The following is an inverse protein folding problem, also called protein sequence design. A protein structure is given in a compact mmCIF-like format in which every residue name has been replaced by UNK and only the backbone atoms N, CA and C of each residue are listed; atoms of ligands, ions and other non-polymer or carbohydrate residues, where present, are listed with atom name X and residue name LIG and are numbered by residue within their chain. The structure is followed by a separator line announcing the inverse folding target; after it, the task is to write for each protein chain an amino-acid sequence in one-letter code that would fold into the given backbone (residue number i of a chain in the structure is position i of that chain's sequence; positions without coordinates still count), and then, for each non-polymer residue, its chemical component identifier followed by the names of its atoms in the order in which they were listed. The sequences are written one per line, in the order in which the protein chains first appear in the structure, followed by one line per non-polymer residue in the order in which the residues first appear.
data_IF_678785592368
#
_entry.id   IF_678785592368
#
_cell.length_a   1.000
_cell.length_b   1.000
_cell.length_c   1.000
_cell.angle_alpha   90.00
_cell.angle_beta   90.00
_cell.angle_gamma   90.00
#
_symmetry.space_group_name_H-M   'P 1'
#
loop_
_entity.id
_entity.type
_entity.pdbx_description
1 polymer ?
#
# COMPACT_ATOMS: atom_id res chain seq x y z
N UNK A 1 -7.87 -10.64 3.71
CA UNK A 1 -6.72 -10.00 3.12
C UNK A 1 -5.60 -9.45 4.77
N UNK A 2 -4.60 -9.52 4.38
CA UNK A 2 -3.61 -8.64 5.48
C UNK A 2 -3.56 -6.93 5.23
N UNK A 3 -3.99 -6.29 5.41
CA UNK A 3 -4.16 -5.10 5.73
C UNK A 3 -3.19 -4.06 5.53
N UNK A 4 -2.03 -4.99 5.99
CA UNK A 4 -0.86 -4.08 5.69
C UNK A 4 -0.26 -4.13 4.45
N UNK A 5 -0.19 -5.46 3.81
CA UNK A 5 -0.20 -5.73 2.32
C UNK A 5 -0.57 -5.15 1.68
N UNK A 6 -2.42 -5.11 1.80
CA UNK A 6 -2.85 -4.20 1.09
C UNK A 6 -2.56 -2.86 1.11
N UNK A 7 -2.45 -1.97 1.80
CA UNK A 7 -2.10 -0.78 2.11
C UNK A 7 -0.42 -0.37 1.79
N UNK A 8 0.10 -1.48 1.50
CA UNK A 8 1.44 -1.44 1.11
C UNK A 8 1.68 -1.17 -0.77
N UNK A 9 1.29 -2.38 -0.87
CA UNK A 9 0.68 -2.67 -2.76
C UNK A 9 0.22 -1.33 -3.39
N UNK A 10 -1.04 -0.96 -2.66
CA UNK A 10 -1.40 0.52 -3.03
C UNK A 10 -0.62 1.81 -2.83
N UNK A 11 -0.17 2.12 -1.56
CA UNK A 11 1.34 2.99 -1.40
C UNK A 11 1.92 2.96 -2.53
N UNK A 12 2.77 1.70 -2.57
CA UNK A 12 3.90 1.64 -3.84
C UNK A 12 2.86 1.90 -5.31
N UNK A 13 1.82 1.47 -5.64
CA UNK A 13 1.69 1.83 -7.00
C UNK A 13 1.20 3.33 -6.89
N UNK A 14 0.66 3.84 -6.19
CA UNK A 14 0.21 5.84 -6.11
C UNK A 14 1.67 6.45 -5.92
N UNK A 15 2.46 5.77 -5.53
CA UNK A 15 3.75 6.70 -5.18
C UNK A 15 4.46 6.74 -6.52
N UNK A 16 4.30 5.88 -7.76
CA UNK A 16 5.20 5.76 -8.80
C UNK A 16 4.35 6.63 -9.89
N UNK A 17 3.03 7.45 -9.09
CA UNK A 17 2.77 8.76 -10.23
C UNK A 17 2.95 10.28 -10.00
N UNK A 18 3.41 10.14 -9.01
CA UNK A 18 4.08 11.07 -7.75
C UNK A 18 5.60 11.56 -8.33
N UNK A 19 6.24 12.76 -8.45
CA UNK A 19 7.67 13.41 -8.56
C UNK A 19 8.56 12.54 -7.71
N UNK A 20 8.01 11.87 -6.24
CA UNK A 20 9.29 11.36 -5.13
C UNK A 20 9.11 10.64 -5.65
N UNK A 21 8.37 9.55 -7.30
CA UNK A 21 8.61 8.18 -7.50
C UNK A 21 10.00 7.41 -7.03
N UNK A 22 11.33 8.42 -7.18
CA UNK A 22 12.70 7.75 -7.48
C UNK A 22 12.98 7.19 -5.95
N UNK A 23 12.73 8.15 -4.73
CA UNK A 23 12.14 7.73 -2.81
C UNK A 23 11.56 6.78 -3.13
N UNK A 24 10.58 6.67 -3.52
CA UNK A 24 9.56 5.37 -3.62
C UNK A 24 10.20 4.04 -3.80
N UNK A 25 10.87 3.96 -5.44
CA UNK A 25 11.56 2.96 -5.52
C UNK A 25 12.48 2.67 -4.74
N UNK A 26 13.30 3.43 -4.09
CA UNK A 26 14.38 3.38 -3.29
C UNK A 26 13.81 2.27 -1.40
N UNK A 27 12.96 3.41 -1.45
CA UNK A 27 12.37 2.46 0.20
C UNK A 27 11.64 1.29 -0.04
N UNK A 28 11.44 0.96 -1.46
CA UNK A 28 10.61 -0.16 -2.10
C UNK A 28 11.83 -1.17 -1.91
N UNK A 29 12.72 -1.06 -2.91
CA UNK A 29 13.62 -1.86 -3.39
C UNK A 29 14.72 -1.94 -1.80
N UNK A 30 14.87 -1.22 -1.21
CA UNK A 30 15.52 -1.74 0.51
C UNK A 30 14.96 -3.08 1.27
N UNK A 31 13.79 -3.33 0.85
CA UNK A 31 13.05 -4.55 1.87
C UNK A 31 13.26 -5.61 0.87
N UNK A 32 13.45 -5.38 -0.20
CA UNK A 32 14.17 -6.75 -1.15
C UNK A 32 15.22 -7.20 -0.55
N UNK A 33 16.42 -6.20 -0.39
CA UNK A 33 17.97 -6.04 -0.59
C UNK A 33 18.16 -6.65 1.26
N UNK A 34 17.19 -6.89 2.04
CA UNK A 34 17.68 -7.31 3.13
C UNK A 34 17.30 -9.24 2.72
N UNK A 35 16.60 -9.18 2.31
CA UNK A 35 15.98 -11.18 1.76
C UNK A 35 16.78 -11.57 0.82
N UNK A 36 16.39 -11.07 -0.53
CA UNK A 36 16.64 -11.12 -1.64
C UNK A 36 17.70 -9.90 -2.46
N UNK A 37 19.10 -9.80 -1.88
CA UNK A 37 19.92 -9.21 -2.28
C UNK A 37 20.02 -9.51 -4.39
N UNK A 38 19.92 -10.43 -4.42
CA UNK A 38 20.11 -10.88 -6.09
C UNK A 38 19.34 -10.61 -6.92
N UNK A 39 17.97 -10.40 -6.31
CA UNK A 39 16.82 -9.98 -6.80
C UNK A 39 16.40 -8.23 -7.11
N UNK A 40 17.34 -7.32 -6.76
CA UNK A 40 17.23 -6.23 -6.27
C UNK A 40 17.13 -5.69 -8.12
N UNK A 41 18.35 -5.90 -9.32
CA UNK A 41 18.61 -5.16 -10.29
C UNK A 41 16.64 -5.80 -10.92
N UNK A 42 16.32 -6.64 -10.64
CA UNK A 42 14.76 -7.02 -11.41
C UNK A 42 13.79 -6.40 -10.77
N UNK A 43 13.86 -6.03 -10.00
CA UNK A 43 12.89 -5.76 -8.68
C UNK A 43 12.66 -4.05 -9.40
N UNK A 44 14.24 -3.28 -9.71
CA UNK A 44 13.73 -1.95 -9.56
C UNK A 44 13.24 -1.78 -11.35
N UNK A 45 13.96 -2.91 -12.04
CA UNK A 45 13.15 -2.66 -13.32
C UNK A 45 12.31 -3.12 -13.54
N UNK A 46 11.17 -4.23 -12.81
CA UNK A 46 9.96 -4.36 -12.60
C UNK A 46 9.26 -2.89 -12.18
N UNK A 47 9.40 -2.40 -11.43
CA UNK A 47 9.25 -0.86 -10.69
C UNK A 47 9.26 -0.17 -12.02
N UNK A 48 10.04 0.06 -12.44
CA UNK A 48 10.36 1.27 -13.47
C UNK A 48 9.21 0.76 -14.69
N UNK A 49 8.96 -0.54 -14.79
CA UNK A 49 8.21 -0.78 -15.98
C UNK A 49 6.64 -0.72 -15.61
N UNK A 50 6.33 -1.07 -14.36
CA UNK A 50 4.94 -0.76 -13.63
C UNK A 50 4.48 0.71 -13.63
N UNK A 51 6.05 1.47 -13.77
CA UNK A 51 5.27 3.18 -13.38
C UNK A 51 5.15 3.42 -14.83
N UNK A 52 5.32 2.81 -16.01
CA UNK A 52 4.76 3.53 -17.15
C UNK A 52 3.68 3.02 -17.02
N UNK A 53 3.15 1.76 -16.64
CA UNK A 53 2.03 1.23 -16.89
C UNK A 53 1.01 2.05 -15.65
N UNK A 54 1.15 2.36 -14.91
CA UNK A 54 0.40 3.19 -14.03
C UNK A 54 0.41 5.14 -14.54
N UNK A 55 0.98 5.45 -15.32
CA UNK A 55 0.85 6.64 -16.05
C UNK A 55 -0.21 6.92 -16.51
N UNK A 56 -0.11 5.95 -18.19
CA UNK A 56 -0.36 5.49 -18.79
C UNK A 56 -2.29 4.85 -18.30
N UNK A 57 -2.55 4.38 -16.92
CA UNK A 57 -3.74 4.36 -16.70
C UNK A 57 -4.13 5.73 -16.13
N UNK A 58 -3.34 6.46 -15.58
CA UNK A 58 -3.62 7.67 -15.27
C UNK A 58 -4.27 8.70 -16.16
N UNK A 59 -3.97 8.56 -17.21
CA UNK A 59 -3.85 9.68 -18.76
C UNK A 59 -5.17 8.75 -18.89
N UNK A 60 -5.41 7.51 -19.00
CA UNK A 60 -6.43 7.17 -19.90
C UNK A 60 -8.05 7.34 -18.94
N UNK A 61 -7.67 7.43 -17.16
CA UNK A 61 -8.43 7.89 -16.52
C UNK A 61 -8.89 6.48 -16.17
N UNK A 62 -8.13 4.82 -16.29
CA UNK A 62 -8.70 3.84 -15.89
C UNK A 62 -7.82 3.14 -14.37
N UNK A 63 -9.17 3.76 -13.55
CA UNK A 63 -8.68 3.01 -12.01
C UNK A 63 -8.77 1.60 -11.67
N UNK A 64 -9.20 -0.05 -12.89
CA UNK A 64 -9.18 -0.51 -12.98
C UNK A 64 -7.65 -1.45 -12.89
N UNK A 65 -6.98 -0.60 -13.74
CA UNK A 65 -5.72 -1.20 -14.22
C UNK A 65 -4.81 -0.79 -12.79
N UNK A 66 -4.85 0.18 -12.65
CA UNK A 66 -4.24 1.15 -11.38
C UNK A 66 -4.18 0.14 -10.38
N UNK A 67 -5.90 -0.48 -10.14
CA UNK A 67 -5.95 -1.22 -8.57
C UNK A 67 -5.36 -2.74 -9.15
N UNK A 68 -5.82 -3.25 -10.82
CA UNK A 68 -4.98 -4.95 -10.67
C UNK A 68 -3.47 -4.50 -10.89
N UNK A 69 -2.62 -3.73 -11.16
CA UNK A 69 -1.10 -3.45 -10.44
C UNK A 69 -1.04 -3.48 -9.18
N UNK A 70 -1.43 -2.91 -8.21
CA UNK A 70 -1.43 -2.59 -7.16
C UNK A 70 -1.69 -3.98 -6.35
N UNK A 71 -2.99 -5.00 -7.27
CA UNK A 71 -3.32 -6.65 -6.63
C UNK A 71 -1.59 -7.04 -6.51
N UNK A 72 -1.11 -6.85 -7.99
CA UNK A 72 0.10 -7.75 -8.31
C UNK A 72 1.52 -7.19 -7.34
N UNK A 73 1.55 -6.03 -6.86
CA UNK A 73 2.32 -5.93 -5.77
C UNK A 73 2.21 -6.33 -4.51
N UNK A 74 0.75 -6.32 -4.00
CA UNK A 74 0.18 -6.77 -3.04
C UNK A 74 0.66 -8.79 -3.39
N UNK A 75 0.82 -9.07 -3.87
CA UNK A 75 1.35 -10.77 -4.36
C UNK A 75 2.69 -10.86 -3.91
N UNK A 76 3.76 -10.21 -4.62
CA UNK A 76 5.02 -9.61 -4.15
C UNK A 76 5.52 -9.39 -2.94
N UNK A 77 5.04 -8.78 -2.03
CA UNK A 77 5.01 -8.48 -0.97
C UNK A 77 4.39 -9.60 0.57
N UNK A 78 3.22 -10.34 0.14
CA UNK A 78 2.94 -11.40 0.31
C UNK A 78 3.76 -12.71 0.28
N UNK A 79 4.50 -12.60 -1.00
CA UNK A 79 6.11 -13.72 -1.07
C UNK A 79 7.06 -13.03 -0.14
N UNK A 80 7.41 -11.91 -0.18
CA UNK A 80 8.65 -11.33 0.49
C UNK A 80 8.12 -11.65 2.34
N UNK A 81 6.83 -11.38 2.78
CA UNK A 81 6.90 -11.94 4.29
C UNK A 81 6.51 -13.15 4.61
N UNK A 82 6.12 -13.92 3.87
CA UNK A 82 6.24 -15.45 3.95
C UNK A 82 7.67 -16.03 4.00
N UNK A 83 8.61 -15.65 2.93
CA UNK A 83 10.18 -15.93 2.99
C UNK A 83 10.55 -15.29 4.15
N UNK A 84 10.39 -14.30 4.97
CA UNK A 84 10.72 -13.79 6.16
C UNK A 84 9.63 -12.97 6.87
N UNK A 85 9.20 -13.41 7.55
CA UNK A 85 7.76 -12.79 8.49
C UNK A 85 8.26 -11.52 9.45
N UNK A 86 9.58 -11.67 9.74
CA UNK A 86 10.08 -10.47 10.78
C UNK A 86 10.37 -9.19 10.06
N UNK A 87 10.07 -9.19 8.93
CA UNK A 87 9.82 -7.94 7.76
C UNK A 87 9.03 -7.43 8.08
N UNK A 88 7.63 -7.79 8.92
CA UNK A 88 6.40 -7.02 8.67
C UNK A 88 6.36 -5.83 9.43
N UNK A 89 7.56 -5.37 10.31
CA UNK A 89 7.85 -4.26 11.17
C UNK A 89 8.45 -3.11 10.51
N UNK A 90 9.31 -3.82 9.18
CA UNK A 90 9.93 -2.97 8.52
C UNK A 90 9.16 -2.33 7.14
N UNK A 91 8.38 -3.28 6.56
CA UNK A 91 7.09 -3.27 5.70
C UNK A 91 6.39 -2.18 6.54
N UNK A 92 5.89 -1.63 8.01
CA UNK A 92 4.67 -0.86 8.16
C UNK A 92 5.90 0.28 8.44
N UNK A 93 6.92 0.32 8.78
CA UNK A 93 7.90 1.67 8.81
C UNK A 93 7.77 2.58 7.60
N UNK A 94 8.39 1.46 6.49
CA UNK A 94 8.36 1.94 5.12
C UNK A 94 7.53 2.45 4.68
N UNK A 95 5.97 1.81 4.73
CA UNK A 95 5.00 2.48 4.43
C UNK A 95 4.55 3.79 5.27
N UNK A 96 4.73 4.06 6.56
CA UNK A 96 4.20 4.83 7.25
C UNK A 96 5.23 6.29 7.25
N UNK A 97 6.41 6.05 7.32
CA UNK A 97 7.51 6.93 6.84
C UNK A 97 7.97 7.66 5.55
N UNK A 98 7.82 6.48 5.18
CA UNK A 98 8.76 6.83 3.60
C UNK A 98 7.78 6.79 2.25
N UNK A 99 6.75 5.68 2.87
CA UNK A 99 5.53 6.20 1.36
C UNK A 99 4.40 6.88 1.31
N UNK A 100 3.50 6.80 2.33
CA UNK A 100 2.87 7.51 2.70
C UNK A 100 2.33 9.57 2.90
N UNK A 101 4.07 9.21 2.87
CA UNK A 101 4.24 10.84 2.88
C UNK A 101 3.99 11.60 1.88
N UNK A 102 4.66 11.08 0.68
CA UNK A 102 4.77 10.86 -0.78
C UNK A 102 3.80 10.95 -1.44
N UNK A 103 2.15 10.69 -1.05
CA UNK A 103 1.47 10.85 -2.07
C UNK A 103 0.37 12.17 -1.08
N UNK A 104 -0.66 12.01 -1.82
CA UNK A 104 -1.54 13.49 -1.75
C UNK A 104 -2.22 12.92 -1.12
N UNK A 105 -2.98 14.02 -0.05
CA UNK A 105 -4.06 13.62 1.36
C UNK A 105 -5.06 13.35 0.80
N UNK A 106 -5.42 13.01 -0.55
CA UNK A 106 -7.15 11.86 -0.95
C UNK A 106 -6.24 10.99 -0.61
N UNK A 107 -5.02 10.41 -1.27
CA UNK A 107 -4.65 9.23 -1.62
C UNK A 107 -4.48 8.26 -0.17
N UNK A 108 -3.46 9.46 0.50
CA UNK A 108 -3.04 8.88 1.85
C UNK A 108 -4.67 8.27 2.91
N UNK A 109 -5.42 8.87 2.48
CA UNK A 109 -6.61 8.38 3.01
C UNK A 109 -7.69 7.46 2.44
N UNK A 110 -7.09 6.81 1.42
CA UNK A 110 -7.27 5.94 1.08
C UNK A 110 -6.69 4.36 1.34
N UNK A 111 -5.20 4.39 1.82
CA UNK A 111 -4.55 3.93 2.08
C UNK A 111 -4.80 3.26 3.96
N UNK A 112 -5.30 4.29 4.87
CA UNK A 112 -5.83 3.99 5.51
C UNK A 112 -6.72 3.65 6.03
N UNK A 113 -7.26 3.43 7.01
CA UNK A 113 -8.96 3.02 7.19
C UNK A 113 -9.52 4.12 7.84
N UNK A 114 -10.28 4.99 7.13
CA UNK A 114 -10.86 5.92 7.54
C UNK A 114 -12.34 5.85 7.52
N UNK A 115 -12.64 6.24 8.77
CA UNK A 115 -14.17 5.45 9.21
C UNK A 115 -15.06 6.97 9.76
N UNK A 116 -15.97 7.00 8.86
CA UNK A 116 -16.55 8.68 9.27
C UNK A 116 -17.95 7.87 9.88
N UNK A 117 -18.51 8.27 10.78
CA UNK A 117 -19.52 8.33 11.10
C UNK A 117 -20.64 9.45 11.82
N UNK A 118 -22.12 9.25 11.13
CA UNK A 118 -22.83 10.57 11.56
C UNK A 118 -24.08 9.67 12.29
N UNK A 119 -24.08 10.37 13.70
CA UNK A 119 -25.34 9.84 14.30
C UNK A 119 -26.25 10.79 14.61
N UNK A 120 -27.66 10.98 14.44
CA UNK A 120 -28.57 11.68 15.12
C UNK A 120 -29.88 10.96 15.80
N UNK A 121 -30.29 11.83 16.53
CA UNK A 121 -31.44 11.16 17.33
C UNK A 121 -30.91 10.71 18.47
N UNK A 122 -31.22 9.04 18.96
CA UNK A 122 -30.97 8.29 19.64
C UNK A 122 -30.09 6.72 19.37
N UNK A 123 -29.56 7.32 18.62
CA UNK A 123 -28.73 6.41 17.80
C UNK A 123 -27.15 6.11 18.25
N UNK A 124 -26.75 4.61 18.27
CA UNK A 124 -25.74 4.01 18.59
C UNK A 124 -24.95 3.77 17.40
N UNK A 125 -23.69 4.28 17.88
CA UNK A 125 -22.50 3.86 16.41
C UNK A 125 -21.41 2.96 16.72
N UNK A 126 -21.34 1.88 16.35
CA UNK A 126 -20.25 1.15 16.30
C UNK A 126 -19.64 0.86 15.66
N UNK A 127 -18.15 1.25 15.43
CA UNK A 127 -17.22 0.94 14.13
C UNK A 127 -15.96 0.29 14.88
N UNK A 128 -15.42 -0.87 13.54
CA UNK A 128 -14.04 -0.71 14.08
C UNK A 128 -13.50 -1.50 13.11
N UNK A 129 -11.87 -1.15 12.78
CA UNK A 129 -11.46 -1.34 11.88
C UNK A 129 -10.61 -2.85 12.18
N UNK A 130 -10.70 -3.75 12.96
CA UNK A 130 -11.07 -4.96 12.96
C UNK A 130 -12.38 -5.32 14.05
N UNK A 131 -11.66 -6.49 14.79
CA UNK A 131 -12.46 -7.27 15.50
C UNK A 131 -13.45 -6.53 16.44
N UNK A 132 -14.91 -6.33 16.52
CA UNK A 132 -15.79 -5.73 17.35
C UNK A 132 -16.49 -6.89 18.31
N UNK A 133 -16.01 -7.14 19.49
CA UNK A 133 -17.47 -7.86 20.57
C UNK A 133 -18.37 -6.29 21.24
N UNK A 134 -19.37 -7.00 20.90
CA UNK A 134 -20.65 -5.78 21.55
C UNK A 134 -21.24 -6.51 22.76
N UNK A 135 -21.20 -6.43 23.43
CA UNK A 135 -22.71 -6.90 24.43
C UNK A 135 -22.94 -5.98 24.88
N UNK A 136 -24.95 -5.83 24.32
CA UNK A 136 -25.83 -5.22 24.98
C UNK A 136 -26.54 -5.84 26.22
N UNK A 137 -27.11 -4.86 26.75
CA UNK A 137 -28.27 -5.30 28.25
C UNK A 137 -29.19 -5.28 27.94
#
# INVERSE_FOLDING_TARGET
MDPLVLAAGTAVVSSMATDAWRQAREATVALWRRVHPERVPAIEAELADVRAEVIAAREEGDPQAEEDLAADWQRRLRRLLRDDPSLADELRRVLDEELNPLLAPAEQTRIGVQMTATASGHARIYQAGRNQTIREA
#
